data_IF_058658936441
#
_entry.id   IF_058658936441
#
_cell.length_a   1.000
_cell.length_b   1.000
_cell.length_c   1.000
_cell.angle_alpha   90.00
_cell.angle_beta   90.00
_cell.angle_gamma   90.00
#
_symmetry.space_group_name_H-M   'P 1'
#
loop_
_entity.id
_entity.type
_entity.pdbx_description
1 polymer ?
#
# COMPACT_ATOMS: atom_id res chain seq x y z
N UNK A 1 8.90 -34.67 7.73
CA UNK A 1 8.00 -34.21 6.43
C UNK A 1 8.16 -32.51 7.12
N UNK A 2 8.86 -31.81 5.98
CA UNK A 2 9.23 -30.33 6.20
C UNK A 2 7.80 -29.98 5.78
N UNK A 3 6.76 -28.99 6.26
CA UNK A 3 5.87 -28.13 5.95
C UNK A 3 6.37 -27.48 4.62
N UNK A 4 5.23 -27.64 3.77
CA UNK A 4 5.89 -26.74 2.25
C UNK A 4 5.42 -25.16 2.87
N UNK A 5 6.92 -24.32 2.97
CA UNK A 5 6.48 -22.72 3.08
C UNK A 5 5.77 -22.10 2.50
N UNK A 6 4.66 -22.40 2.35
CA UNK A 6 3.88 -21.29 1.25
C UNK A 6 4.21 -19.34 1.59
N UNK A 7 4.97 -19.55 0.97
CA UNK A 7 5.54 -18.11 0.75
C UNK A 7 4.60 -16.86 -0.08
N UNK A 8 3.60 -17.47 -0.99
CA UNK A 8 2.57 -16.75 -1.82
C UNK A 8 2.03 -15.74 -0.57
N UNK A 9 1.59 -16.09 0.25
CA UNK A 9 0.68 -14.95 1.04
C UNK A 9 1.39 -14.07 1.48
N UNK A 10 2.87 -14.04 1.94
CA UNK A 10 3.80 -13.38 2.13
C UNK A 10 3.88 -12.39 1.18
N UNK A 11 4.69 -13.05 -0.04
CA UNK A 11 4.28 -12.01 -1.82
C UNK A 11 3.24 -11.06 -1.44
N UNK A 12 2.25 -11.57 -1.80
CA UNK A 12 0.92 -10.85 -1.97
C UNK A 12 0.83 -9.77 -1.24
N UNK A 13 0.73 -10.20 0.47
CA UNK A 13 1.14 -9.19 1.21
C UNK A 13 2.01 -7.87 1.09
N UNK A 14 2.96 -8.23 0.73
CA UNK A 14 3.88 -7.38 0.38
C UNK A 14 3.87 -6.81 -0.99
N UNK A 15 3.37 -6.95 -1.70
CA UNK A 15 2.95 -6.02 -2.89
C UNK A 15 1.83 -5.00 -2.74
N UNK A 16 1.06 -5.59 -1.56
CA UNK A 16 -0.01 -4.51 -1.22
C UNK A 16 0.60 -3.88 -0.56
N UNK A 17 1.01 -3.92 0.32
CA UNK A 17 1.75 -2.60 0.92
C UNK A 17 2.88 -2.07 0.34
N UNK A 18 3.73 -2.27 -1.05
CA UNK A 18 4.50 -1.76 -1.99
C UNK A 18 3.98 -0.51 -2.26
N UNK A 19 2.36 -1.23 -2.67
CA UNK A 19 1.53 -0.30 -3.71
C UNK A 19 0.96 1.29 -2.75
N UNK A 20 1.12 1.03 -1.47
CA UNK A 20 0.45 1.97 -0.64
C UNK A 20 1.84 3.03 -0.87
N UNK A 21 3.04 2.84 -0.83
CA UNK A 21 4.05 3.22 -0.77
C UNK A 21 4.22 3.72 -1.93
N UNK A 22 4.72 3.07 -3.10
CA UNK A 22 4.89 3.55 -4.29
C UNK A 22 3.63 4.11 -5.03
N UNK A 23 2.53 4.15 -4.74
CA UNK A 23 1.35 4.72 -5.74
C UNK A 23 1.37 6.73 -5.43
N UNK A 24 1.33 6.86 -4.04
CA UNK A 24 0.85 8.16 -3.60
C UNK A 24 2.86 8.89 -3.76
N UNK A 25 3.73 8.31 -3.78
CA UNK A 25 5.16 9.20 -3.95
C UNK A 25 5.16 9.52 -5.21
N UNK A 26 4.42 8.46 -6.30
CA UNK A 26 5.07 8.81 -7.63
C UNK A 26 3.96 10.17 -8.55
N UNK A 27 2.31 10.01 -7.27
CA UNK A 27 1.34 10.59 -7.56
C UNK A 27 1.63 12.60 -7.49
N UNK A 28 2.42 12.02 -5.68
CA UNK A 28 3.28 13.53 -5.22
C UNK A 28 4.25 14.07 -6.53
N UNK A 29 5.06 13.51 -6.85
CA UNK A 29 6.17 13.88 -7.56
C UNK A 29 5.79 14.39 -8.76
N UNK A 30 4.54 13.93 -9.56
CA UNK A 30 4.00 14.87 -11.12
C UNK A 30 3.10 15.36 -10.17
N UNK A 31 2.29 15.55 -9.60
CA UNK A 31 1.36 16.83 -8.85
C UNK A 31 2.54 17.71 -8.15
N UNK A 32 3.33 17.66 -7.59
CA UNK A 32 4.12 17.98 -6.65
C UNK A 32 4.83 19.54 -7.74
N UNK A 33 5.86 18.86 -8.78
CA UNK A 33 6.35 19.39 -9.68
C UNK A 33 5.34 20.15 -10.88
N UNK A 34 4.58 19.99 -11.11
CA UNK A 34 3.25 20.34 -11.41
C UNK A 34 3.10 21.66 -10.98
N UNK A 35 2.32 21.66 -9.53
CA UNK A 35 2.00 23.16 -8.59
C UNK A 35 3.26 23.75 -8.46
N UNK A 36 4.70 23.11 -8.47
CA UNK A 36 5.46 24.27 -8.68
C UNK A 36 5.65 25.14 -9.70
N UNK A 37 5.47 24.18 -10.84
CA UNK A 37 5.81 25.38 -12.25
C UNK A 37 4.49 26.26 -12.37
N UNK A 38 3.66 25.96 -11.69
CA UNK A 38 2.39 26.88 -11.93
C UNK A 38 2.07 27.77 -10.80
N UNK A 39 2.54 27.54 -9.80
CA UNK A 39 3.06 28.84 -8.80
C UNK A 39 4.12 29.59 -8.77
N UNK A 40 5.61 28.91 -9.48
CA UNK A 40 6.55 29.77 -8.85
C UNK A 40 7.14 29.53 -7.70
N UNK A 41 6.59 28.60 -7.27
CA UNK A 41 6.72 28.20 -5.54
C UNK A 41 7.96 27.47 -5.27
N UNK A 42 8.56 26.42 -6.60
CA UNK A 42 9.87 26.00 -6.58
C UNK A 42 10.55 25.65 -5.17
N UNK A 43 10.73 25.16 -4.33
CA UNK A 43 10.17 23.67 -4.37
C UNK A 43 8.72 23.49 -3.17
N UNK A 44 8.39 24.18 -2.91
CA UNK A 44 7.36 24.29 -1.82
C UNK A 44 5.62 23.36 -2.00
N UNK A 45 5.61 23.89 -3.15
CA UNK A 45 4.42 22.67 -3.41
C UNK A 45 5.11 21.10 -3.60
N UNK A 46 5.95 21.05 -4.66
CA UNK A 46 6.70 19.65 -4.33
C UNK A 46 6.51 19.21 -2.73
N UNK A 47 7.34 19.66 -1.96
CA UNK A 47 7.01 19.31 -0.87
C UNK A 47 5.75 19.18 0.31
N UNK A 48 4.94 20.65 0.05
CA UNK A 48 3.52 20.31 0.31
C UNK A 48 2.63 18.99 0.22
N UNK A 49 2.64 18.50 -1.08
CA UNK A 49 2.01 17.27 -1.82
C UNK A 49 3.03 16.36 -1.76
N UNK A 50 4.14 16.03 -1.04
CA UNK A 50 4.99 15.05 -0.81
C UNK A 50 4.29 14.64 0.49
N UNK A 51 4.31 15.73 1.59
CA UNK A 51 3.96 15.42 3.00
C UNK A 51 2.23 14.87 3.13
N UNK A 52 1.37 15.22 2.22
CA UNK A 52 0.27 14.78 2.02
C UNK A 52 0.04 13.43 1.70
N UNK A 53 1.13 13.65 0.39
CA UNK A 53 0.97 11.91 -0.02
C UNK A 53 1.58 10.82 0.84
N UNK A 54 2.96 11.09 1.64
CA UNK A 54 3.69 10.75 2.58
C UNK A 54 2.67 9.99 3.88
N UNK A 55 1.61 11.03 4.66
CA UNK A 55 0.30 10.64 5.31
C UNK A 55 -0.62 9.76 5.06
N UNK A 56 -0.70 10.08 4.07
CA UNK A 56 -1.82 9.16 2.98
C UNK A 56 -1.35 7.88 3.14
N UNK A 57 -0.08 7.80 2.54
CA UNK A 57 0.26 6.12 2.60
C UNK A 57 0.29 5.61 3.49
N UNK A 58 0.68 6.44 4.69
CA UNK A 58 1.06 5.83 6.22
C UNK A 58 -0.45 5.74 6.73
N UNK A 59 -1.68 6.24 6.21
CA UNK A 59 -3.26 5.94 6.88
C UNK A 59 -3.27 4.57 6.02
N UNK A 60 -2.85 4.55 4.91
CA UNK A 60 -3.21 3.16 3.83
C UNK A 60 -2.47 1.92 4.05
N UNK A 61 -1.30 1.94 4.85
CA UNK A 61 -0.54 0.74 5.12
C UNK A 61 -1.44 0.60 6.13
N UNK A 62 -1.30 1.34 7.48
CA UNK A 62 -1.77 1.18 8.80
C UNK A 62 -2.83 0.32 8.25
N UNK A 63 -3.89 0.66 8.18
CA UNK A 63 -5.84 0.17 7.41
C UNK A 63 -5.28 -1.38 6.69
N UNK A 64 -4.33 -1.55 6.14
CA UNK A 64 -3.91 -2.57 5.02
C UNK A 64 -3.43 -4.02 6.20
N UNK A 65 -2.64 -3.13 6.78
CA UNK A 65 -1.31 -4.16 8.00
C UNK A 65 -2.62 -4.83 8.71
N UNK A 66 -3.78 -3.79 9.38
CA UNK A 66 -4.58 -4.07 10.80
C UNK A 66 -5.79 -4.85 10.01
N UNK A 67 -6.36 -5.05 8.34
CA UNK A 67 -7.21 -5.83 7.32
C UNK A 67 -6.43 -7.03 7.23
N UNK A 68 -5.27 -7.04 7.34
CA UNK A 68 -4.18 -8.53 7.46
C UNK A 68 -4.26 -9.14 8.62
N UNK A 69 -4.29 -8.50 9.40
CA UNK A 69 -4.17 -9.33 10.53
C UNK A 69 -5.23 -9.80 11.07
N UNK A 70 -6.31 -8.88 10.55
CA UNK A 70 -7.83 -9.54 11.02
C UNK A 70 -8.38 -11.15 10.49
N UNK A 71 -8.03 -11.05 9.23
CA UNK A 71 -8.18 -11.87 8.06
C UNK A 71 -7.16 -13.56 8.68
N UNK A 72 -5.64 -13.11 8.87
CA UNK A 72 -4.90 -14.07 9.80
C UNK A 72 -5.88 -14.70 10.79
N UNK A 73 -6.44 -13.88 11.93
CA UNK A 73 -6.43 -14.28 13.13
C UNK A 73 -8.22 -14.99 12.75
N UNK A 74 -9.12 -15.05 11.64
CA UNK A 74 -10.16 -15.68 11.29
C UNK A 74 -9.53 -16.81 10.44
N UNK A 75 -9.42 -18.09 10.38
CA UNK A 75 -8.58 -19.27 9.57
C UNK A 75 -9.92 -19.17 8.56
N UNK A 76 -9.25 -18.90 7.04
CA UNK A 76 -9.64 -19.09 5.77
C UNK A 76 -11.26 -19.77 5.67
N UNK A 77 -12.20 -19.43 6.00
CA UNK A 77 -13.13 -19.68 5.83
C UNK A 77 -13.74 -19.76 4.07
N UNK A 78 -12.97 -18.93 3.64
CA UNK A 78 -13.19 -18.50 1.97
C UNK A 78 -12.43 -20.08 0.65
N UNK A 79 -11.26 -20.46 1.80
CA UNK A 79 -10.46 -21.52 0.92
C UNK A 79 -11.58 -22.96 1.15
N UNK A 80 -12.64 -23.28 1.81
CA UNK A 80 -12.93 -24.56 1.53
C UNK A 80 -14.55 -24.59 0.76
N UNK A 81 -14.45 -23.63 0.10
CA UNK A 81 -15.47 -23.70 -0.53
C UNK A 81 -15.56 -23.45 -2.17
N UNK A 82 -14.12 -23.70 -2.56
CA UNK A 82 -13.42 -23.68 -4.16
C UNK A 82 -12.83 -25.34 -4.29
N UNK A 83 -12.86 -26.03 -3.62
CA UNK A 83 -12.69 -27.33 -3.31
C UNK A 83 -13.58 -28.42 -3.50
N UNK A 84 -14.85 -28.13 -3.43
CA UNK A 84 -15.76 -28.94 -3.75
C UNK A 84 -16.23 -29.01 -5.20
N UNK A 85 -15.55 -29.67 -6.73
CA UNK A 85 -15.81 -30.27 -8.09
C UNK A 85 -15.05 -31.10 -8.42
#
# INVERSE_FOLDING_TARGET
>A
MIAKEDYQPALVLFGKLSVWIGLPAVIALFAGNWLDERLNTAPWGLLSVTMLAFVISMFGLVKEAMASLKNIKTPSAKDSELKKD
#
